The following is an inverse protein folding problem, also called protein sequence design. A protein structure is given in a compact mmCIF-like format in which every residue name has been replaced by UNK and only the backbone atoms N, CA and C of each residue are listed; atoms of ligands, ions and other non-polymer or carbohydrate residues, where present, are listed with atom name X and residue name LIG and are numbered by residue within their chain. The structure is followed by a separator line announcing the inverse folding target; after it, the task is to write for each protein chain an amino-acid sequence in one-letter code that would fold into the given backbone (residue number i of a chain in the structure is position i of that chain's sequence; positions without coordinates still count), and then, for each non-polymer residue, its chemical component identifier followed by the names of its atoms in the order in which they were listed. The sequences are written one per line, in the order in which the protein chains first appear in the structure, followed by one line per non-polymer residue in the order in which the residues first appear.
data_IF_109983610669
#
_entry.id   IF_109983610669
#
_cell.length_a   1.000
_cell.length_b   1.000
_cell.length_c   1.000
_cell.angle_alpha   90.00
_cell.angle_beta   90.00
_cell.angle_gamma   90.00
#
_symmetry.space_group_name_H-M   'P 1'
#
loop_
_entity.id
_entity.type
_entity.pdbx_description
1 polymer ?
#
# COMPACT_ATOMS: atom_id res chain seq x y z
N UNK A 1 2.05 -14.26 4.16
CA UNK A 1 2.19 -14.23 5.44
C UNK A 1 0.66 -13.37 5.19
N UNK A 2 -0.27 -13.22 5.94
CA UNK A 2 -1.42 -12.52 5.52
C UNK A 2 -0.97 -11.09 6.23
N UNK A 3 -1.40 -9.91 5.18
CA UNK A 3 -1.95 -8.75 5.85
C UNK A 3 -2.90 -7.60 5.15
N UNK A 4 -3.31 -7.01 6.17
CA UNK A 4 -4.58 -6.51 5.96
C UNK A 4 -3.64 -4.81 6.05
N UNK A 5 -3.71 -3.77 4.42
CA UNK A 5 -3.41 -2.34 5.16
C UNK A 5 -4.44 -1.70 4.31
N UNK A 6 -5.29 -0.73 5.25
CA UNK A 6 -5.73 0.59 4.68
C UNK A 6 -5.22 1.62 4.13
N UNK A 7 -5.56 2.23 2.61
CA UNK A 7 -4.54 3.67 2.45
C UNK A 7 -5.65 4.84 2.93
N UNK A 8 -4.60 5.23 3.64
CA UNK A 8 -5.34 6.58 4.16
C UNK A 8 -4.90 7.97 2.96
N UNK A 9 -3.75 7.70 2.28
CA UNK A 9 -2.90 8.78 1.17
C UNK A 9 -2.74 8.40 0.00
N UNK A 10 -2.48 9.26 -0.66
CA UNK A 10 -1.54 8.40 -2.50
C UNK A 10 -0.54 9.68 -2.87
N UNK A 11 0.39 9.47 -2.65
CA UNK A 11 1.58 10.36 -3.29
C UNK A 11 1.87 9.56 -4.49
N UNK A 12 2.52 10.44 -5.63
CA UNK A 12 2.70 9.89 -6.96
C UNK A 12 3.90 10.61 -7.35
N UNK A 13 4.98 10.14 -7.32
CA UNK A 13 6.54 10.62 -8.07
C UNK A 13 6.53 10.45 -9.55
N UNK A 14 6.02 11.06 -10.10
CA UNK A 14 6.42 10.74 -11.79
C UNK A 14 7.68 10.23 -12.06
N UNK A 15 8.52 11.37 -11.44
CA UNK A 15 10.02 11.39 -12.27
C UNK A 15 10.76 10.02 -11.45
N UNK A 16 9.98 9.34 -10.30
CA UNK A 16 10.89 8.44 -10.37
C UNK A 16 9.71 7.51 -10.57
N UNK A 17 8.71 7.24 -11.08
CA UNK A 17 7.51 5.94 -11.48
C UNK A 17 7.47 5.21 -10.29
N UNK A 18 7.49 6.40 -8.90
CA UNK A 18 7.19 5.16 -7.72
C UNK A 18 5.54 6.13 -7.29
N UNK A 19 4.85 4.92 -6.80
CA UNK A 19 3.50 5.55 -6.00
C UNK A 19 3.99 5.08 -4.39
N UNK A 20 3.43 6.42 -3.42
CA UNK A 20 3.75 6.12 -2.38
C UNK A 20 2.23 5.84 -1.66
N UNK A 21 1.96 4.90 -1.21
CA UNK A 21 0.36 4.42 0.15
C UNK A 21 1.11 4.87 0.88
N UNK A 22 0.24 6.12 1.86
CA UNK A 22 0.37 6.36 3.30
C UNK A 22 -0.89 5.60 3.60
N UNK A 23 -0.53 4.86 4.66
CA UNK A 23 -1.94 3.92 5.88
C UNK A 23 -1.49 3.79 6.72
N UNK A 24 -2.44 2.28 7.14
CA UNK A 24 -2.58 1.88 8.29
C UNK A 24 -2.59 0.46 8.52
N UNK A 25 -2.04 -0.31 8.65
CA UNK A 25 -1.49 -1.64 9.29
C UNK A 25 -2.50 -1.49 9.67
N UNK A 26 -3.67 -3.13 9.54
CA UNK A 26 -4.83 -3.19 10.19
C UNK A 26 -4.47 -4.51 10.91
N UNK A 27 -3.92 -5.29 10.21
CA UNK A 27 -3.66 -6.67 10.50
C UNK A 27 -2.24 -7.54 9.97
N UNK A 28 -1.35 -8.42 10.59
CA UNK A 28 -0.79 -9.09 10.43
C UNK A 28 0.86 -8.17 9.86
N UNK A 29 1.80 -8.71 8.72
CA UNK A 29 2.95 -8.18 8.91
C UNK A 29 3.25 -8.14 7.13
N UNK A 30 3.41 -6.74 7.15
CA UNK A 30 3.96 -6.08 5.29
C UNK A 30 5.40 -6.57 4.98
N UNK A 31 5.69 -7.50 4.15
CA UNK A 31 7.36 -7.11 3.74
C UNK A 31 7.39 -6.43 2.76
N UNK A 32 8.79 -6.29 2.80
CA UNK A 32 9.29 -5.87 1.24
C UNK A 32 9.42 -6.82 -0.11
N UNK A 33 8.54 -6.74 -1.08
CA UNK A 33 8.67 -7.23 -2.20
C UNK A 33 6.93 -8.54 -2.06
N UNK A 34 6.39 -8.02 -1.04
CA UNK A 34 5.21 -8.96 -0.99
C UNK A 34 4.37 -8.29 -1.94
N UNK A 35 3.38 -9.50 -2.57
CA UNK A 35 2.58 -9.43 -3.37
C UNK A 35 1.38 -9.53 -2.95
N UNK A 36 0.19 -8.45 -3.03
CA UNK A 36 -0.68 -7.89 -2.27
C UNK A 36 -1.92 -7.93 -3.86
N UNK A 37 -3.34 -7.65 -3.19
CA UNK A 37 -4.33 -7.41 -4.02
C UNK A 37 -5.19 -5.68 -3.32
N UNK A 38 -4.90 -5.00 -4.06
CA UNK A 38 -6.03 -3.89 -4.21
C UNK A 38 -7.09 -4.03 -4.16
N UNK A 39 -8.06 -3.68 -3.61
CA UNK A 39 -9.62 -3.89 -3.21
C UNK A 39 -10.26 -2.73 -3.75
N UNK A 40 -10.75 -2.01 -4.74
CA UNK A 40 -11.43 -1.33 -5.15
C UNK A 40 -12.58 -1.39 -6.18
N UNK A 41 -13.84 -0.83 -5.09
CA UNK A 41 -15.17 -0.54 -5.54
C UNK A 41 -15.20 -2.22 -5.60
N UNK A 42 -14.96 -3.26 -5.12
CA UNK A 42 -15.38 -4.48 -5.21
C UNK A 42 -14.48 -5.58 -6.39
N UNK A 43 -13.67 -4.83 -6.80
CA UNK A 43 -12.37 -5.38 -7.83
C UNK A 43 -11.36 -5.90 -7.06
N UNK A 44 -10.39 -6.83 -7.89
CA UNK A 44 -9.46 -6.71 -7.42
C UNK A 44 -8.05 -6.32 -8.14
N UNK A 45 -7.25 -5.67 -7.64
CA UNK A 45 -5.97 -5.81 -9.01
C UNK A 45 -4.63 -6.18 -8.44
N UNK A 46 -3.71 -6.92 -8.84
CA UNK A 46 -2.68 -7.20 -8.21
C UNK A 46 -2.07 -6.09 -7.74
N UNK A 47 -1.28 -6.44 -7.28
CA UNK A 47 -0.19 -4.87 -6.72
C UNK A 47 1.42 -5.34 -6.01
N UNK A 48 2.80 -4.95 -5.87
CA UNK A 48 3.65 -5.61 -5.27
C UNK A 48 4.46 -4.50 -4.68
N UNK A 49 4.75 -4.42 -3.37
CA UNK A 49 5.16 -3.60 -2.56
C UNK A 49 6.94 -3.83 -2.87
N UNK A 50 7.48 -2.50 -3.08
CA UNK A 50 8.64 -2.35 -3.57
C UNK A 50 9.69 -1.62 -2.10
N UNK A 51 8.77 -1.45 -0.96
CA UNK A 51 9.12 -0.41 -0.14
C UNK A 51 8.66 -0.26 1.18
N UNK A 52 8.62 -0.63 2.21
CA UNK A 52 7.85 -0.23 3.56
C UNK A 52 8.72 1.05 4.37
N UNK A 53 8.13 1.67 4.57
CA UNK A 53 8.54 2.98 5.17
C UNK A 53 7.90 3.38 6.40
N UNK A 54 8.30 2.91 7.64
CA UNK A 54 8.12 3.69 9.13
C UNK A 54 7.89 4.82 9.38
N UNK A 55 7.00 5.06 8.97
CA UNK A 55 6.72 6.88 9.46
C UNK A 55 7.54 7.04 11.38
N UNK A 56 8.06 7.75 11.74
CA UNK A 56 8.57 7.96 12.79
C UNK A 56 7.44 8.45 14.06
N UNK A 57 6.50 7.46 14.54
CA UNK A 57 5.64 7.87 14.91
C UNK A 57 5.29 7.34 16.32
N UNK A 58 5.26 8.10 17.62
CA UNK A 58 5.08 6.92 18.88
C UNK A 58 4.63 5.64 18.61
N UNK A 59 4.95 4.45 19.60
CA UNK A 59 4.64 3.21 19.90
C UNK A 59 3.23 3.46 20.09
N UNK A 60 2.37 2.61 19.05
CA UNK A 60 0.98 2.43 19.27
C UNK A 60 0.72 2.45 18.05
N UNK A 61 1.04 3.67 17.09
CA UNK A 61 0.20 3.66 15.39
C UNK A 61 1.06 3.19 14.37
N UNK A 62 0.39 2.07 13.91
CA UNK A 62 0.64 0.78 13.24
C UNK A 62 0.66 1.68 11.66
N UNK A 63 0.54 2.97 11.42
CA UNK A 63 0.77 3.76 10.08
C UNK A 63 2.25 3.69 9.67
N UNK A 64 2.26 3.34 8.48
CA UNK A 64 3.08 2.85 7.73
C UNK A 64 2.79 3.41 6.21
N UNK A 65 4.00 3.78 5.53
CA UNK A 65 3.85 3.98 3.88
C UNK A 65 4.21 2.67 2.72
N UNK A 66 3.72 2.55 2.02
CA UNK A 66 4.53 1.43 1.04
C UNK A 66 5.05 2.34 -0.16
N UNK A 67 5.46 2.13 -0.90
CA UNK A 67 6.09 1.86 -1.83
C UNK A 67 5.40 1.21 -2.89
N UNK A 68 4.92 1.60 -4.35
CA UNK A 68 4.76 0.90 -5.49
C UNK A 68 4.90 1.10 -6.75
N UNK A 69 5.21 0.46 -7.56
CA UNK A 69 5.45 1.03 -8.94
C UNK A 69 4.48 1.33 -9.98
N UNK A 70 4.35 3.41 -10.23
CA UNK A 70 3.14 3.34 -11.04
C UNK A 70 2.65 2.72 -12.33
N UNK A 71 3.73 1.75 -12.75
CA UNK A 71 3.42 1.06 -14.37
C UNK A 71 2.09 0.20 -13.65
N UNK A 72 2.40 -0.30 -12.45
CA UNK A 72 0.97 -1.04 -12.22
C UNK A 72 -0.16 -0.43 -11.91
N UNK A 73 -1.19 -1.08 -12.29
CA UNK A 73 -2.77 -0.68 -12.89
C UNK A 73 -3.45 -0.41 -11.32
N UNK A 74 -3.03 -1.15 -10.60
CA UNK A 74 -3.75 -0.90 -9.32
C UNK A 74 -3.26 0.36 -8.81
N UNK A 75 -2.48 1.27 -9.16
CA UNK A 75 -2.11 2.48 -8.75
C UNK A 75 -2.75 3.79 -9.39
N UNK A 76 -3.28 3.27 -10.41
CA UNK A 76 -3.68 4.27 -11.10
C UNK A 76 -5.51 4.26 -10.98
N UNK A 77 -5.86 3.36 -10.17
CA UNK A 77 -7.03 3.07 -9.59
C UNK A 77 -7.47 3.63 -7.94
N UNK A 78 -6.59 3.03 -7.64
CA UNK A 78 -6.45 3.33 -5.85
C UNK A 78 -6.90 4.81 -5.54
N UNK A 79 -7.08 4.46 -4.72
CA UNK A 79 -7.98 5.67 -3.96
C UNK A 79 -7.93 5.85 -2.35
N UNK A 80 -8.15 6.83 -1.22
CA UNK A 80 -7.69 6.96 0.27
C UNK A 80 -9.41 5.65 0.39
N UNK A 81 -9.19 5.00 1.33
CA UNK A 81 -10.47 4.35 1.91
C UNK A 81 -10.17 2.45 1.60
N UNK A 82 -9.48 2.42 0.42
CA UNK A 82 -8.91 1.17 -0.33
C UNK A 82 -8.28 0.74 0.94
N UNK A 83 -8.34 -0.70 0.47
CA UNK A 83 -7.50 -1.96 0.99
C UNK A 83 -6.30 -2.80 0.07
N UNK A 84 -5.66 -2.65 0.55
CA UNK A 84 -4.36 -3.82 0.40
C UNK A 84 -4.47 -5.43 1.03
N UNK A 85 -4.76 -6.35 0.70
CA UNK A 85 -5.02 -7.55 1.21
C UNK A 85 -3.87 -8.25 0.49
N UNK A 86 -2.64 -8.91 1.52
CA UNK A 86 -2.37 -10.03 1.15
C UNK A 86 -2.92 -11.13 -0.36
N UNK A 87 -2.58 -11.79 -1.35
CA UNK A 87 -3.23 -12.41 -2.40
C UNK A 87 -2.63 -13.98 -1.38
#
# INVERSE_FOLDING_TARGET
MAFTFEITHISRLAWAQVGVLDGKLLDGVVLIGAKAQLLHEGQHFPISVKGVVLDSVPPGTESLSLTVDLREAAIKVAAAGDKLVCA
#
